data_IF_311091685378
#
_entry.id   IF_311091685378
#
_cell.length_a   1.000
_cell.length_b   1.000
_cell.length_c   1.000
_cell.angle_alpha   90.00
_cell.angle_beta   90.00
_cell.angle_gamma   90.00
#
_symmetry.space_group_name_H-M   'P 1'
#
loop_
_entity.id
_entity.type
_entity.pdbx_description
1 polymer ?
#
# COMPACT_ATOMS: atom_id res chain seq x y z
N UNK A 1 20.72 9.36 -9.88
CA UNK A 1 19.89 8.33 -9.44
C UNK A 1 19.59 7.43 -11.25
N UNK A 2 19.65 6.66 -11.51
CA UNK A 2 19.60 5.85 -12.75
C UNK A 2 18.61 6.33 -13.31
N UNK A 3 18.15 6.22 -14.70
CA UNK A 3 17.25 6.30 -15.54
C UNK A 3 16.35 4.90 -15.50
N UNK A 4 15.28 5.57 -15.32
CA UNK A 4 13.80 3.88 -15.07
C UNK A 4 12.96 4.68 -16.00
N UNK A 5 12.16 3.36 -16.57
CA UNK A 5 10.97 3.27 -16.98
C UNK A 5 9.53 2.81 -16.28
N UNK A 6 8.69 3.94 -15.61
CA UNK A 6 7.57 3.43 -14.65
C UNK A 6 6.22 2.77 -15.99
N UNK A 7 5.82 1.74 -15.60
CA UNK A 7 4.40 1.07 -16.27
C UNK A 7 3.63 1.08 -15.47
N UNK A 8 2.29 2.08 -16.21
CA UNK A 8 1.37 2.26 -15.24
C UNK A 8 0.15 1.34 -15.93
N UNK A 9 -0.69 0.40 -15.39
CA UNK A 9 -1.34 -0.59 -15.87
C UNK A 9 -2.88 0.31 -15.22
N UNK A 10 -3.78 0.86 -15.84
CA UNK A 10 -5.08 1.03 -15.60
C UNK A 10 -6.24 0.18 -15.97
N UNK A 11 -6.47 -0.30 -14.82
CA UNK A 11 -7.66 -2.02 -14.63
C UNK A 11 -8.70 -2.05 -15.29
N UNK A 12 -9.52 -0.70 -15.07
CA UNK A 12 -10.45 -0.18 -15.43
C UNK A 12 -10.39 0.92 -16.32
N UNK A 13 -9.28 1.80 -16.80
CA UNK A 13 -9.31 2.40 -17.62
C UNK A 13 -9.13 3.72 -16.63
N UNK A 14 -9.83 3.80 -15.54
CA UNK A 14 -9.49 5.05 -15.10
C UNK A 14 -8.56 4.97 -14.19
N UNK A 15 -7.84 6.58 -14.25
CA UNK A 15 -6.18 6.62 -13.27
C UNK A 15 -6.15 6.89 -11.81
N UNK A 16 -7.95 6.92 -11.58
CA UNK A 16 -7.97 6.48 -9.95
C UNK A 16 -8.55 5.69 -9.46
N UNK A 17 -9.14 4.56 -10.15
CA UNK A 17 -9.80 3.18 -9.82
C UNK A 17 -8.81 2.65 -9.66
N UNK A 18 -8.52 0.98 -10.09
CA UNK A 18 -7.35 -0.13 -9.59
C UNK A 18 -6.29 0.14 -10.54
N UNK A 19 -5.35 -0.25 -9.93
CA UNK A 19 -4.31 0.43 -11.05
C UNK A 19 -3.06 -0.56 -10.38
N UNK A 20 -2.06 -0.98 -11.19
CA UNK A 20 -0.87 -1.10 -10.97
C UNK A 20 0.51 -0.26 -11.29
N UNK A 21 1.46 -0.32 -11.16
CA UNK A 21 2.38 0.23 -11.50
C UNK A 21 4.01 -0.80 -11.16
N UNK A 22 5.01 -0.80 -12.25
CA UNK A 22 5.97 -1.43 -12.42
C UNK A 22 7.34 -0.16 -12.69
N UNK A 23 8.70 -0.39 -12.24
CA UNK A 23 9.66 0.27 -12.10
C UNK A 23 10.52 -0.85 -12.84
N UNK A 24 11.37 -0.37 -14.77
CA UNK A 24 12.06 -1.33 -15.57
C UNK A 24 13.33 -1.32 -14.46
N UNK A 25 13.66 -0.76 -13.32
CA UNK A 25 15.42 -1.56 -12.58
C UNK A 25 14.43 -1.95 -11.13
N UNK A 26 13.39 -2.16 -10.84
CA UNK A 26 12.95 -2.62 -9.63
C UNK A 26 12.08 -4.17 -9.81
N UNK A 27 12.38 -4.87 -8.66
CA UNK A 27 11.28 -5.98 -8.75
C UNK A 27 9.87 -6.02 -8.19
N UNK A 28 9.81 -4.55 -7.73
CA UNK A 28 8.59 -4.69 -6.71
C UNK A 28 7.46 -3.92 -7.66
N UNK A 29 5.83 -4.27 -7.36
CA UNK A 29 5.31 -3.95 -8.01
C UNK A 29 3.75 -3.18 -7.33
N UNK A 30 3.85 -1.96 -7.24
CA UNK A 30 3.00 -1.32 -6.33
C UNK A 30 1.23 -1.42 -7.32
N UNK A 31 0.28 -1.55 -6.18
CA UNK A 31 -1.38 -1.83 -6.61
C UNK A 31 -2.06 -0.86 -6.05
N UNK A 32 -2.59 -0.20 -6.45
CA UNK A 32 -3.55 1.18 -5.46
C UNK A 32 -5.14 0.77 -6.37
N UNK A 33 -5.21 1.51 -5.14
CA UNK A 33 -7.22 1.11 -5.33
C UNK A 33 -8.03 2.25 -4.73
N UNK A 34 -9.21 2.63 -4.50
CA UNK A 34 -9.95 3.50 -3.79
C UNK A 34 -10.93 2.13 -3.01
N UNK A 35 -11.01 2.78 -2.25
CA UNK A 35 -11.84 1.93 -1.15
C UNK A 35 -13.09 1.15 -1.52
N UNK A 36 -13.71 1.62 -2.67
CA UNK A 36 -14.89 1.48 -3.29
C UNK A 36 -14.56 0.20 -4.25
N UNK A 37 -13.36 -0.12 -4.38
CA UNK A 37 -12.92 -1.17 -5.28
C UNK A 37 -11.95 -2.15 -4.45
N UNK A 38 -11.89 -1.98 -3.51
CA UNK A 38 -11.61 -2.81 -2.45
C UNK A 38 -11.84 -4.54 -2.83
N UNK A 39 -12.89 -5.36 -3.22
CA UNK A 39 -12.99 -6.24 -3.72
C UNK A 39 -12.38 -6.91 -5.08
N UNK A 40 -12.31 -6.06 -5.50
CA UNK A 40 -11.64 -6.08 -6.96
C UNK A 40 -10.09 -5.98 -7.11
N UNK A 41 -9.83 -5.61 -5.83
CA UNK A 41 -8.46 -5.28 -5.12
C UNK A 41 -7.79 -7.16 -4.62
N UNK A 42 -8.81 -7.38 -3.38
CA UNK A 42 -8.82 -8.34 -2.90
C UNK A 42 -8.55 -9.42 -3.49
N UNK A 43 -8.84 -9.62 -5.25
CA UNK A 43 -9.03 -10.50 -6.27
C UNK A 43 -7.96 -10.49 -6.87
N UNK A 44 -7.11 -9.97 -6.50
CA UNK A 44 -5.80 -10.15 -7.60
C UNK A 44 -4.59 -10.50 -7.11
N UNK A 45 -4.00 -11.43 -7.73
CA UNK A 45 -3.03 -12.67 -7.15
C UNK A 45 -2.23 -12.18 -6.52
N UNK A 46 -1.79 -11.03 -6.99
CA UNK A 46 -0.34 -10.63 -6.18
C UNK A 46 -0.87 -9.97 -5.22
N UNK A 47 -1.60 -10.17 -4.51
CA UNK A 47 -1.65 -9.97 -2.97
C UNK A 47 -2.59 -10.95 -1.91
N UNK A 48 -2.11 -12.31 -2.73
CA UNK A 48 -1.85 -13.59 -1.92
C UNK A 48 -0.02 -13.87 -0.95
N UNK A 49 0.58 -12.79 -1.70
CA UNK A 49 2.15 -12.63 -1.42
C UNK A 49 2.62 -11.72 -0.27
N UNK A 50 3.35 -12.28 0.37
CA UNK A 50 4.29 -11.22 0.76
C UNK A 50 4.11 -9.78 0.58
N UNK A 51 4.12 -8.63 1.31
CA UNK A 51 4.31 -7.60 1.13
C UNK A 51 3.89 -6.26 1.98
N UNK A 52 4.02 -4.99 1.71
CA UNK A 52 3.47 -3.86 2.81
C UNK A 52 2.41 -3.28 2.59
N UNK A 53 1.76 -2.69 3.15
CA UNK A 53 0.41 -1.63 2.24
C UNK A 53 0.48 -0.14 3.05
N UNK A 54 -0.18 0.59 2.22
CA UNK A 54 -0.46 1.72 3.55
C UNK A 54 -1.88 1.75 3.24
N UNK A 55 -2.96 2.62 3.98
CA UNK A 55 -3.91 2.99 4.00
C UNK A 55 -4.04 4.59 4.44
N UNK A 56 -5.11 5.06 3.30
CA UNK A 56 -4.69 6.42 3.39
C UNK A 56 -6.61 6.98 3.77
N UNK A 57 -6.32 8.26 3.76
CA UNK A 57 -7.57 8.72 4.69
C UNK A 57 -7.68 9.78 5.31
N UNK A 58 -8.66 10.23 5.82
CA UNK A 58 -8.88 11.46 7.16
C UNK A 58 -9.50 10.99 8.29
N UNK A 59 -8.57 11.38 9.12
CA UNK A 59 -9.04 11.77 10.72
C UNK A 59 -10.36 12.14 11.21
N UNK A 60 -11.54 11.44 11.52
CA UNK A 60 -12.82 11.44 11.64
C UNK A 60 -12.64 12.69 12.35
N UNK A 61 -12.06 12.74 13.97
CA UNK A 61 -12.05 13.93 14.46
C UNK A 61 -11.11 14.94 14.51
N UNK A 62 -9.88 15.29 13.78
CA UNK A 62 -9.50 16.15 13.59
C UNK A 62 -9.54 16.43 12.60
N UNK A 63 -9.70 15.94 11.67
CA UNK A 63 -9.63 16.07 9.97
C UNK A 63 -8.01 16.04 9.25
N UNK A 64 -7.53 15.77 10.20
CA UNK A 64 -5.71 15.62 9.46
C UNK A 64 -5.86 14.08 8.61
N UNK A 65 -4.84 14.45 7.36
CA UNK A 65 -4.66 13.17 7.42
C UNK A 65 -4.09 11.82 7.94
N UNK A 66 -4.72 10.71 7.70
CA UNK A 66 -4.23 9.79 8.15
C UNK A 66 -3.50 8.41 7.84
N UNK A 67 -2.48 7.78 7.76
CA UNK A 67 -1.71 6.99 7.08
C UNK A 67 -1.38 6.19 8.27
N UNK A 68 -2.07 4.48 7.60
CA UNK A 68 -1.83 3.28 8.32
C UNK A 68 -0.85 2.49 7.60
N UNK A 69 0.21 1.92 7.72
CA UNK A 69 1.17 1.52 7.23
C UNK A 69 1.97 0.09 7.87
N UNK A 70 1.49 -0.90 7.61
CA UNK A 70 1.38 -2.13 7.56
C UNK A 70 1.99 -3.33 6.95
N UNK A 71 2.10 -4.40 7.31
CA UNK A 71 3.18 -5.41 6.70
C UNK A 71 2.36 -7.21 6.77
N UNK A 72 2.64 -8.15 5.61
CA UNK A 72 1.64 -9.05 6.02
C UNK A 72 2.56 -10.10 5.14
N UNK A 73 2.37 -11.25 5.76
CA UNK A 73 2.74 -12.60 4.91
C UNK A 73 1.90 -12.84 3.33
N UNK A 74 0.51 -12.32 4.24
CA UNK A 74 -0.76 -12.47 2.68
C UNK A 74 -1.63 -11.22 2.91
N UNK A 75 -1.17 -9.84 1.83
CA UNK A 75 -1.63 -9.23 2.19
C UNK A 75 -3.35 -8.71 1.91
N UNK A 76 -3.71 -9.84 1.16
CA UNK A 76 -5.01 -10.24 0.77
C UNK A 76 -5.97 -10.18 2.26
N UNK A 77 -5.57 -11.26 3.36
CA UNK A 77 -5.81 -11.51 4.15
C UNK A 77 -6.05 -10.51 5.23
N UNK A 78 -5.17 -9.55 5.15
CA UNK A 78 -4.64 -8.58 6.52
C UNK A 78 -5.54 -7.28 6.14
N UNK A 79 -5.38 -7.11 4.31
CA UNK A 79 -6.21 -5.61 4.26
C UNK A 79 -7.82 -5.86 4.71
N UNK A 80 -8.12 -7.30 4.10
CA UNK A 80 -9.62 -7.66 4.75
C UNK A 80 -9.83 -7.61 6.19
N UNK A 81 -8.96 -7.91 7.24
CA UNK A 81 -9.12 -7.10 8.21
C UNK A 81 -9.40 -6.01 8.73
N UNK A 82 -9.15 -5.16 7.64
CA UNK A 82 -9.29 -3.52 7.85
C UNK A 82 -10.35 -3.29 7.20
N UNK A 83 -11.20 -3.83 6.69
CA UNK A 83 -12.12 -3.52 6.03
C UNK A 83 -13.43 -2.78 6.53
N UNK A 84 -13.49 -2.82 7.96
CA UNK A 84 -14.41 -2.46 8.83
C UNK A 84 -14.01 -0.82 9.61
N UNK A 85 -12.62 -0.52 9.28
CA UNK A 85 -12.11 0.74 9.90
C UNK A 85 -12.72 1.65 8.42
N UNK A 86 -12.93 2.78 9.27
CA UNK A 86 -13.39 4.00 8.69
C UNK A 86 -12.69 5.11 7.93
N UNK A 87 -11.31 5.21 8.94
CA UNK A 87 -10.27 6.35 9.10
C UNK A 87 -10.07 5.96 7.06
N UNK A 88 -9.74 5.12 6.44
CA UNK A 88 -9.29 5.40 5.36
C UNK A 88 -9.99 5.19 3.83
N UNK A 89 -9.44 5.77 3.01
CA UNK A 89 -10.31 5.64 1.57
C UNK A 89 -9.84 5.34 0.53
N UNK A 90 -8.22 4.82 0.43
CA UNK A 90 -7.47 3.87 -0.17
C UNK A 90 -6.17 3.11 0.23
N UNK A 91 -5.93 2.66 -0.80
CA UNK A 91 -5.29 1.17 -0.58
C UNK A 91 -3.73 1.12 -1.30
N UNK A 92 -2.86 0.90 -1.39
CA UNK A 92 -1.86 1.15 -2.10
C UNK A 92 -1.12 -0.24 -1.21
N UNK A 93 -0.87 -1.14 -2.24
CA UNK A 93 0.10 -2.38 -1.69
C UNK A 93 1.13 -2.39 -2.39
N UNK A 94 2.41 -3.00 -2.26
CA UNK A 94 3.74 -2.99 -2.70
C UNK A 94 4.07 -4.41 -2.36
N UNK A 95 4.33 -5.61 -3.28
CA UNK A 95 5.03 -6.66 -3.54
C UNK A 95 6.12 -6.97 -4.38
N UNK A 96 6.87 -7.85 -4.32
CA UNK A 96 7.91 -8.63 -4.97
C UNK A 96 7.42 -9.27 -5.69
N UNK A 97 7.44 -8.87 -7.96
CA UNK A 97 7.72 -9.90 -8.47
C UNK A 97 8.14 -11.02 -8.86
N UNK A 98 9.44 -11.29 -7.79
CA UNK A 98 10.26 -12.17 -7.90
C UNK A 98 10.27 -12.98 -6.81
N UNK A 99 9.54 -12.58 -4.98
CA UNK A 99 9.50 -13.28 -4.52
C UNK A 99 10.78 -13.43 -3.41
N UNK A 100 11.58 -12.11 -3.69
CA UNK A 100 12.75 -12.07 -3.22
C UNK A 100 12.39 -11.05 -1.83
N UNK A 101 11.04 -10.81 -1.49
CA UNK A 101 10.60 -9.63 -0.42
C UNK A 101 10.14 -10.90 0.78
N UNK A 102 11.14 -11.17 1.65
CA UNK A 102 10.92 -11.53 3.25
C UNK A 102 10.59 -11.02 3.97
N UNK A 103 9.81 -11.85 4.63
CA UNK A 103 9.23 -10.94 6.28
C UNK A 103 10.17 -10.22 6.92
N UNK A 104 11.33 -10.23 7.03
CA UNK A 104 12.37 -9.33 7.57
C UNK A 104 12.58 -8.40 6.62
N UNK A 105 12.44 -8.48 5.40
CA UNK A 105 13.06 -6.71 4.75
C UNK A 105 11.67 -6.18 4.72
N UNK A 106 10.47 -6.63 4.87
CA UNK A 106 9.04 -5.75 4.27
C UNK A 106 9.30 -5.49 5.83
N UNK A 107 9.15 -5.99 7.55
CA UNK A 107 9.47 -5.50 8.54
C UNK A 107 10.51 -4.12 8.63
N UNK A 108 11.33 -3.84 7.83
CA UNK A 108 12.80 -3.14 7.68
C UNK A 108 11.78 -2.34 7.23
N UNK A 109 11.53 -2.22 5.95
CA UNK A 109 10.03 -0.98 4.84
C UNK A 109 9.72 -0.43 6.06
N UNK A 110 9.04 -1.18 6.47
CA UNK A 110 7.56 -0.44 7.35
C UNK A 110 7.97 0.25 8.36
N UNK A 111 8.97 0.01 8.79
CA UNK A 111 10.03 1.02 9.87
C UNK A 111 10.05 1.98 9.36
N UNK A 112 11.00 2.06 8.22
CA UNK A 112 11.08 2.78 7.74
C UNK A 112 10.71 4.26 7.43
N UNK A 113 9.41 3.24 6.44
CA UNK A 113 8.27 4.01 6.03
C UNK A 113 7.18 5.21 7.16
N UNK A 114 7.46 4.51 8.23
CA UNK A 114 7.00 5.13 9.56
C UNK A 114 7.49 6.05 10.20
N UNK A 115 8.91 6.11 10.08
CA UNK A 115 10.00 7.57 10.50
C UNK A 115 10.01 8.09 9.16
N UNK A 116 9.77 8.37 8.33
CA UNK A 116 9.75 9.15 7.01
C UNK A 116 8.68 9.47 7.01
N UNK A 117 7.40 9.05 7.52
CA UNK A 117 5.75 9.76 7.82
C UNK A 117 5.91 10.41 8.93
N UNK A 118 5.95 9.75 10.16
CA UNK A 118 6.53 10.78 11.37
C UNK A 118 7.14 12.38 11.56
N UNK A 119 8.18 11.97 10.10
CA UNK A 119 9.36 13.42 10.11
C UNK A 119 8.76 14.37 9.59
N UNK A 120 7.57 13.74 8.56
CA UNK A 120 7.19 14.84 7.36
C UNK A 120 6.19 15.85 8.08
N UNK A 121 5.79 15.12 9.24
CA UNK A 121 4.66 15.38 10.19
C UNK A 121 3.44 16.02 9.34
N UNK A 122 3.12 15.80 8.42
CA UNK A 122 1.53 16.20 7.23
C UNK A 122 0.94 15.24 7.49
N UNK A 123 1.15 14.14 8.22
CA UNK A 123 -0.28 13.19 8.47
C UNK A 123 -0.09 12.04 9.81
N UNK A 124 -1.19 12.19 10.06
CA UNK A 124 -1.51 11.15 11.03
C UNK A 124 -1.16 9.26 11.24
N UNK A 125 -0.09 9.21 11.80
CA UNK A 125 0.51 8.01 11.97
C UNK A 125 0.05 6.86 12.99
N UNK A 126 -1.31 5.90 12.08
CA UNK A 126 -2.02 5.23 13.18
C UNK A 126 -1.37 4.32 13.89
N UNK A 127 -0.57 3.53 13.27
CA UNK A 127 0.22 2.41 14.22
C UNK A 127 1.84 2.50 14.56
N UNK A 128 2.35 4.29 14.75
CA UNK A 128 3.74 4.59 14.91
C UNK A 128 3.58 4.33 16.43
N UNK A 129 2.46 4.59 17.13
CA UNK A 129 2.69 4.25 18.76
C UNK A 129 3.32 3.14 19.33
#
# INVERSE_FOLDING_TARGET
MEAATIKLFLVHGSPNGLRTAELSNWSGKAIAAPRNELSSLLKRDELSSPGFYFLTGVDSESGDKAIYIGEAENVAIRLKSHSGKDFWNSATVFVSKDENLTKSHIRYIEGKLISIALESSSSLVINAA
#
